data_IF_097833189461
#
_entry.id   IF_097833189461
#
_cell.length_a   1.000
_cell.length_b   1.000
_cell.length_c   1.000
_cell.angle_alpha   90.00
_cell.angle_beta   90.00
_cell.angle_gamma   90.00
#
_symmetry.space_group_name_H-M   'P 1'
#
loop_
_entity.id
_entity.type
_entity.pdbx_description
1 polymer ?
#
# COMPACT_ATOMS: atom_id res chain seq x y z
N UNK A 1 0.06 11.33 -5.58
CA UNK A 1 -1.32 11.31 -6.02
C UNK A 1 -2.11 12.07 -5.01
N UNK A 2 -3.33 12.01 -5.61
CA UNK A 2 -3.66 13.07 -4.94
C UNK A 2 -5.51 13.22 -5.03
N UNK A 3 -6.14 13.60 -4.06
CA UNK A 3 -7.46 13.30 -3.50
C UNK A 3 -8.48 14.37 -2.47
N UNK A 4 -9.19 14.12 -2.21
CA UNK A 4 -10.12 15.72 -1.58
C UNK A 4 -11.21 14.84 -0.42
N UNK A 5 -11.15 15.14 0.42
CA UNK A 5 -12.28 14.74 1.78
C UNK A 5 -13.88 15.17 1.49
N UNK A 6 -14.43 14.39 2.12
CA UNK A 6 -15.79 15.01 1.89
C UNK A 6 -16.12 16.43 2.54
N UNK A 7 -14.97 17.02 2.81
CA UNK A 7 -15.28 18.78 3.54
C UNK A 7 -13.86 19.00 2.87
N UNK A 8 -13.72 19.09 1.60
CA UNK A 8 -12.90 19.50 0.75
C UNK A 8 -10.93 19.42 1.40
N UNK A 9 -10.93 18.74 2.65
CA UNK A 9 -9.91 18.39 2.75
C UNK A 9 -8.86 17.69 1.69
N UNK A 10 -7.79 18.12 1.79
CA UNK A 10 -6.44 18.07 0.72
C UNK A 10 -6.33 16.81 1.26
N UNK A 11 -5.87 15.71 0.22
CA UNK A 11 -5.12 14.33 0.56
C UNK A 11 -3.86 14.44 -0.61
N UNK A 12 -2.36 14.52 0.13
CA UNK A 12 -1.45 13.85 -0.62
C UNK A 12 -0.94 12.29 -0.67
N UNK A 13 -1.04 11.82 -1.49
CA UNK A 13 -0.35 10.42 -0.69
C UNK A 13 1.14 10.45 0.08
N UNK A 14 1.74 11.40 -0.60
CA UNK A 14 3.33 11.53 -0.38
C UNK A 14 3.24 12.05 1.09
N UNK A 15 2.58 12.82 1.77
CA UNK A 15 2.45 13.19 2.96
C UNK A 15 1.39 12.11 3.96
N UNK A 16 0.33 11.56 3.52
CA UNK A 16 -0.84 10.99 4.12
C UNK A 16 -0.41 9.51 4.52
N UNK A 17 0.03 9.26 3.62
CA UNK A 17 0.23 7.35 3.60
C UNK A 17 0.73 7.04 4.99
N UNK A 18 1.81 7.53 5.48
CA UNK A 18 2.60 7.46 6.77
C UNK A 18 1.27 7.00 7.76
N UNK A 19 0.77 8.97 7.87
CA UNK A 19 -0.13 8.47 8.97
C UNK A 19 -1.64 7.80 8.81
N UNK A 20 -1.87 7.33 7.80
CA UNK A 20 -2.91 6.63 7.64
C UNK A 20 -2.85 5.17 7.88
N UNK A 21 -1.36 4.55 7.58
CA UNK A 21 -0.77 3.02 7.66
C UNK A 21 -0.77 2.78 8.95
N UNK A 22 -0.14 3.71 9.81
CA UNK A 22 0.02 4.22 11.20
C UNK A 22 -1.35 4.11 12.12
N UNK A 23 -2.88 4.31 11.68
CA UNK A 23 -3.65 4.67 11.90
C UNK A 23 -4.13 3.16 12.01
N UNK A 24 -3.97 2.96 10.75
CA UNK A 24 -4.33 1.53 10.54
C UNK A 24 -4.27 0.46 11.62
N UNK A 25 -2.38 0.44 11.59
CA UNK A 25 -1.90 -0.52 12.51
C UNK A 25 -2.42 -0.42 14.00
N UNK A 26 -2.19 0.52 14.32
CA UNK A 26 -3.71 0.89 15.85
C UNK A 26 -4.69 0.01 15.66
N UNK A 27 -5.99 -0.19 14.69
CA UNK A 27 -6.96 -0.72 14.95
C UNK A 27 -7.00 -2.09 14.71
N UNK A 28 -5.70 -2.86 13.94
CA UNK A 28 -5.34 -4.02 13.30
C UNK A 28 -5.41 -5.11 14.70
N UNK A 29 -6.15 -5.85 15.05
CA UNK A 29 -6.23 -7.46 15.88
C UNK A 29 -4.58 -7.97 15.88
N UNK A 30 -3.59 -7.28 15.34
CA UNK A 30 -2.46 -8.29 15.42
C UNK A 30 -1.81 -10.09 16.20
N UNK A 31 -3.11 -10.59 17.30
CA UNK A 31 -2.90 -11.35 17.78
C UNK A 31 -3.68 -12.26 16.81
N UNK A 32 -5.08 -12.40 16.29
CA UNK A 32 -5.55 -12.86 15.53
C UNK A 32 -5.60 -12.90 13.94
N UNK A 33 -4.88 -14.00 13.32
CA UNK A 33 -4.52 -14.81 11.82
C UNK A 33 -5.39 -13.96 10.62
N UNK A 34 -6.85 -14.00 11.31
CA UNK A 34 -7.67 -13.33 11.13
C UNK A 34 -8.01 -11.70 10.05
N UNK A 35 -7.16 -11.35 10.20
CA UNK A 35 -6.88 -9.45 10.44
C UNK A 35 -5.99 -9.70 9.35
N UNK A 36 -5.50 -8.99 8.52
CA UNK A 36 -4.74 -8.05 7.23
C UNK A 36 -4.73 -7.01 6.90
N UNK A 37 -3.58 -6.39 6.36
CA UNK A 37 -3.50 -5.13 5.81
C UNK A 37 -3.15 -5.40 4.43
N UNK A 38 -4.54 -4.53 3.68
CA UNK A 38 -3.38 -4.69 1.81
C UNK A 38 -3.57 -3.11 1.34
N UNK A 39 -2.23 -3.21 0.67
CA UNK A 39 -2.51 -1.79 0.17
C UNK A 39 -2.68 -1.76 -1.55
N UNK A 40 -3.03 -1.29 -1.89
CA UNK A 40 -2.68 -0.91 -3.56
C UNK A 40 -2.65 0.44 -3.79
N UNK A 41 -1.71 1.02 -4.23
CA UNK A 41 -0.88 2.01 -4.95
C UNK A 41 -0.95 2.09 -6.21
N UNK A 42 -1.54 3.03 -6.92
CA UNK A 42 -1.40 3.49 -8.41
C UNK A 42 -0.56 4.43 -8.45
N UNK A 43 0.43 4.71 -7.14
CA UNK A 43 1.19 5.70 -7.05
C UNK A 43 2.70 5.54 -7.84
N UNK A 44 2.70 5.67 -9.40
CA UNK A 44 4.25 5.16 -9.95
C UNK A 44 5.36 5.96 -9.60
N UNK A 45 5.43 6.69 -8.60
CA UNK A 45 6.75 7.78 -8.03
C UNK A 45 7.37 6.80 -7.06
N UNK A 46 6.62 6.06 -6.21
CA UNK A 46 7.06 5.33 -5.32
C UNK A 46 8.09 4.00 -5.73
N UNK A 47 9.16 3.69 -4.92
CA UNK A 47 9.33 2.36 -4.69
C UNK A 47 8.25 1.56 -3.98
N UNK A 48 8.29 0.30 -4.22
CA UNK A 48 7.77 -1.11 -3.46
C UNK A 48 8.71 -0.73 -1.91
N UNK A 49 9.90 -0.88 -2.09
CA UNK A 49 10.66 -0.73 -1.22
C UNK A 49 10.49 0.50 0.12
N UNK A 50 10.08 1.73 -0.56
CA UNK A 50 9.85 2.49 0.33
C UNK A 50 8.53 2.11 1.30
N UNK A 51 7.52 1.71 0.87
CA UNK A 51 6.15 1.10 1.06
C UNK A 51 6.83 -0.17 2.46
N UNK A 52 7.40 -1.18 1.72
CA UNK A 52 8.32 -1.96 2.63
C UNK A 52 8.62 -1.50 4.03
N UNK A 53 9.48 -0.50 3.95
CA UNK A 53 10.63 0.04 5.02
C UNK A 53 9.32 1.17 5.78
N UNK A 54 8.27 1.45 5.49
CA UNK A 54 7.08 2.24 6.33
C UNK A 54 6.44 0.75 6.97
N UNK A 55 5.79 -0.25 6.36
CA UNK A 55 5.29 -0.99 7.41
C UNK A 55 5.94 -1.83 8.05
N UNK A 56 7.77 -2.42 7.91
CA UNK A 56 8.36 -2.45 8.73
C UNK A 56 8.73 -1.48 9.89
N UNK A 57 8.49 -0.44 9.73
CA UNK A 57 8.28 0.91 11.09
C UNK A 57 7.49 0.71 11.84
N UNK A 58 6.39 0.13 11.49
CA UNK A 58 5.15 0.16 11.99
C UNK A 58 5.09 -1.45 12.69
N UNK A 59 6.08 -1.84 12.86
CA UNK A 59 5.99 -3.53 13.64
C UNK A 59 5.71 -4.57 12.93
N UNK A 60 5.15 -4.31 11.55
CA UNK A 60 4.42 -5.22 10.89
C UNK A 60 5.79 -6.27 10.58
N UNK A 61 5.83 -7.63 11.00
CA UNK A 61 6.81 -8.64 10.48
C UNK A 61 7.04 -9.30 9.24
N UNK A 62 5.86 -10.01 8.72
CA UNK A 62 5.72 -10.50 7.88
C UNK A 62 4.85 -9.65 6.39
N UNK A 63 6.42 -8.60 6.02
CA UNK A 63 4.97 -7.61 5.10
C UNK A 63 6.26 -8.16 3.52
N UNK A 64 4.58 -8.12 2.86
CA UNK A 64 4.90 -9.05 1.00
C UNK A 64 4.97 -7.13 0.20
N UNK A 65 5.71 -6.77 -0.65
CA UNK A 65 5.77 -6.02 -1.19
C UNK A 65 5.66 -6.50 -2.88
N UNK A 66 5.42 -5.41 -3.26
CA UNK A 66 5.70 -5.76 -5.27
C UNK A 66 4.42 -5.01 -5.88
N UNK A 67 4.76 -5.00 -7.28
CA UNK A 67 4.18 -4.52 -8.18
C UNK A 67 2.75 -5.85 -8.59
N UNK A 68 1.48 -5.12 -9.06
CA UNK A 68 0.74 -5.42 -9.52
C UNK A 68 0.43 -5.22 -11.24
N UNK A 69 0.83 -6.62 -11.63
CA UNK A 69 0.68 -6.71 -13.31
C UNK A 69 -0.25 -7.00 -13.69
N UNK A 70 -0.56 -6.83 -15.12
CA UNK A 70 -2.07 -7.46 -15.64
C UNK A 70 -1.12 -8.46 -16.88
N UNK A 71 -0.97 -9.42 -17.30
CA UNK A 71 -0.60 -10.53 -18.09
C UNK A 71 -1.38 -10.06 -19.58
N UNK A 72 -0.57 -10.05 -20.33
CA UNK A 72 -1.06 -10.23 -21.83
C UNK A 72 -1.68 -11.47 -22.30
N UNK A 73 -2.66 -11.00 -22.45
CA UNK A 73 -4.09 -12.29 -23.33
C UNK A 73 -2.95 -13.22 -24.14
N UNK A 74 -2.33 -14.32 -24.35
CA UNK A 74 -1.61 -15.10 -25.85
C UNK A 74 -0.13 -14.61 -25.79
N UNK A 75 0.66 -13.64 -24.80
CA UNK A 75 1.82 -13.20 -25.10
C UNK A 75 2.76 -13.18 -23.37
N UNK A 76 3.93 -13.09 -23.75
CA UNK A 76 4.52 -13.04 -22.56
C UNK A 76 4.74 -11.72 -21.60
N UNK A 77 4.08 -10.71 -21.76
CA UNK A 77 4.52 -9.61 -21.36
C UNK A 77 3.13 -9.01 -20.30
N UNK A 78 3.99 -8.18 -19.60
CA UNK A 78 3.34 -7.75 -18.47
C UNK A 78 2.77 -6.32 -18.22
N UNK A 79 1.51 -6.08 -18.12
CA UNK A 79 1.58 -4.75 -18.01
C UNK A 79 1.27 -3.85 -16.42
N UNK A 80 2.27 -3.17 -15.90
CA UNK A 80 2.62 -2.94 -14.95
C UNK A 80 0.97 -1.96 -14.13
N UNK A 81 0.79 -1.91 -13.05
CA UNK A 81 -0.99 -1.64 -12.73
C UNK A 81 -0.46 -0.67 -11.31
N UNK A 82 0.46 -0.62 -10.79
CA UNK A 82 1.10 0.17 -9.83
C UNK A 82 1.71 -0.78 -8.50
N UNK A 83 1.67 -0.33 -7.24
CA UNK A 83 2.41 -1.20 -6.50
C UNK A 83 1.24 -1.69 -5.22
N UNK A 84 1.67 -2.62 -5.14
CA UNK A 84 0.95 -3.37 -3.61
C UNK A 84 1.76 -4.03 -2.65
N UNK A 85 1.06 -3.66 -1.90
CA UNK A 85 1.75 -4.61 0.17
C UNK A 85 0.65 -5.02 0.46
N UNK A 86 1.24 -6.45 1.72
CA UNK A 86 0.29 -6.95 2.82
C UNK A 86 0.57 -7.44 3.92
N UNK A 87 0.30 -7.25 4.63
CA UNK A 87 0.36 -8.35 5.99
C UNK A 87 -1.08 -8.86 6.60
#
# INVERSE_FOLDING_TARGET
>A
AYGRGPKGEKWLFETGIAILLADCSTLLNRETSSFGLCLSAYAIDFSPLAIFNLMRSLGFDQVEVGELALPEQGGPRQLPCGYCARV
#
